data_IF_468670904290
#
_entry.id   IF_468670904290
#
_cell.length_a   1.000
_cell.length_b   1.000
_cell.length_c   1.000
_cell.angle_alpha   90.00
_cell.angle_beta   90.00
_cell.angle_gamma   90.00
#
_symmetry.space_group_name_H-M   'P 1'
#
loop_
_entity.id
_entity.type
_entity.pdbx_description
1 polymer ?
#
# COMPACT_ATOMS: atom_id res chain seq x y z
N UNK A 1 10.96 -12.55 -18.83
CA UNK A 1 10.84 -12.98 -17.62
C UNK A 1 10.81 -14.43 -17.03
N UNK A 2 11.35 -14.42 -15.56
CA UNK A 2 10.80 -16.06 -15.70
C UNK A 2 10.10 -15.51 -13.90
N UNK A 3 8.86 -15.79 -14.23
CA UNK A 3 8.75 -15.25 -12.93
C UNK A 3 6.68 -15.66 -13.45
N UNK A 4 5.79 -15.99 -12.16
CA UNK A 4 4.44 -16.64 -12.13
C UNK A 4 3.49 -15.01 -12.52
N UNK A 5 2.79 -15.66 -13.79
CA UNK A 5 1.64 -14.38 -13.85
C UNK A 5 -0.02 -15.26 -13.80
N UNK A 6 -0.27 -13.96 -12.74
CA UNK A 6 -2.00 -14.20 -12.16
C UNK A 6 -2.48 -13.16 -13.01
N UNK A 7 -3.77 -13.47 -14.18
CA UNK A 7 -4.34 -12.67 -14.82
C UNK A 7 -6.04 -12.69 -13.85
N UNK A 8 -6.48 -11.29 -13.44
CA UNK A 8 -7.87 -11.64 -12.27
C UNK A 8 -9.10 -11.17 -13.52
N UNK A 9 -10.35 -12.19 -13.48
CA UNK A 9 -10.84 -11.89 -14.00
C UNK A 9 -11.66 -10.02 -14.60
N UNK A 10 -12.16 -10.08 -15.03
CA UNK A 10 -13.29 -8.66 -15.21
C UNK A 10 -14.10 -8.07 -14.33
N UNK A 11 -14.77 -9.15 -13.19
CA UNK A 11 -15.49 -9.19 -12.25
C UNK A 11 -14.51 -8.24 -10.70
N UNK A 12 -13.41 -8.64 -11.10
CA UNK A 12 -12.24 -8.87 -10.12
C UNK A 12 -12.01 -10.30 -9.64
N UNK A 13 -11.39 -10.02 -8.27
CA UNK A 13 -10.94 -11.64 -7.95
C UNK A 13 -9.82 -11.55 -6.77
N UNK A 14 -9.21 -12.40 -6.45
CA UNK A 14 -8.59 -12.75 -5.65
C UNK A 14 -7.07 -13.61 -6.38
N UNK A 15 -5.77 -12.77 -6.73
CA UNK A 15 -4.67 -13.45 -6.88
C UNK A 15 -3.75 -14.31 -6.37
N UNK A 16 -3.89 -13.96 -5.31
CA UNK A 16 -3.50 -14.69 -3.65
C UNK A 16 -4.23 -14.84 -2.51
N UNK A 17 -4.39 -15.37 -2.11
CA UNK A 17 -5.08 -15.91 -0.81
C UNK A 17 -4.71 -16.46 0.30
N UNK A 18 -3.81 -15.71 1.16
CA UNK A 18 -3.00 -16.54 2.20
C UNK A 18 -4.29 -16.81 3.54
N UNK A 19 -4.51 -17.74 3.34
CA UNK A 19 -5.58 -18.54 4.48
C UNK A 19 -5.38 -17.84 6.06
N UNK A 20 -6.38 -18.14 6.76
CA UNK A 20 -6.12 -17.65 8.52
C UNK A 20 -4.90 -19.32 9.59
N UNK A 21 -5.25 -20.20 8.66
CA UNK A 21 -4.78 -21.41 9.29
C UNK A 21 -3.05 -21.13 8.30
N UNK A 22 -2.60 -20.58 7.75
CA UNK A 22 -1.30 -20.54 7.24
C UNK A 22 -0.19 -19.54 8.32
N UNK A 23 0.54 -20.31 8.83
CA UNK A 23 2.08 -19.70 9.80
C UNK A 23 2.46 -18.79 9.05
N UNK A 24 2.98 -19.67 7.67
CA UNK A 24 3.76 -18.45 7.19
C UNK A 24 3.74 -18.40 4.86
N UNK A 25 3.88 -17.23 4.46
CA UNK A 25 3.83 -17.48 3.33
C UNK A 25 5.49 -16.68 2.14
N UNK A 26 5.62 -16.72 1.49
CA UNK A 26 7.08 -16.37 0.34
C UNK A 26 6.33 -16.39 -0.62
N UNK A 27 6.15 -14.94 -1.06
CA UNK A 27 5.72 -14.82 -2.46
C UNK A 27 6.98 -13.75 -3.04
N UNK A 28 7.40 -15.00 -3.99
CA UNK A 28 8.71 -13.97 -5.27
C UNK A 28 8.21 -14.43 -6.43
N UNK A 29 8.85 -12.96 -6.80
CA UNK A 29 8.71 -12.75 -8.73
C UNK A 29 7.30 -13.03 -9.52
N UNK A 30 6.33 -12.65 -8.63
CA UNK A 30 5.32 -12.79 -8.85
C UNK A 30 4.44 -11.82 -9.81
N UNK A 31 3.69 -11.78 -11.07
CA UNK A 31 3.47 -10.88 -11.84
C UNK A 31 1.65 -11.09 -11.90
N UNK A 32 0.54 -9.65 -11.57
CA UNK A 32 -0.79 -9.79 -10.72
C UNK A 32 -1.08 -8.50 -11.89
N UNK A 33 -2.25 -9.11 -12.55
CA UNK A 33 -2.62 -8.14 -13.69
C UNK A 33 -4.35 -8.10 -13.44
N UNK A 34 -4.93 -7.17 -13.02
CA UNK A 34 -6.37 -6.93 -12.78
C UNK A 34 -7.00 -5.97 -14.38
N UNK A 35 -7.83 -5.44 -14.29
CA UNK A 35 -8.76 -4.33 -14.64
C UNK A 35 -9.43 -3.26 -14.06
N UNK A 36 -8.64 -2.99 -12.65
CA UNK A 36 -9.57 -2.11 -11.73
C UNK A 36 -9.86 -2.20 -10.89
N UNK A 37 -10.34 -3.88 -10.51
CA UNK A 37 -11.22 -4.37 -9.81
C UNK A 37 -10.09 -5.43 -9.19
N UNK A 38 -11.03 -5.48 -8.00
CA UNK A 38 -10.41 -7.09 -7.21
C UNK A 38 -9.29 -6.78 -6.35
N UNK A 39 -8.20 -7.52 -5.64
CA UNK A 39 -7.44 -8.00 -4.87
C UNK A 39 -5.94 -8.44 -5.23
N UNK A 40 -4.93 -7.29 -5.25
CA UNK A 40 -3.57 -9.03 -5.51
C UNK A 40 -3.27 -9.71 -4.78
N UNK A 41 -3.10 -9.42 -3.49
CA UNK A 41 -2.66 -10.28 -2.20
C UNK A 41 -4.02 -10.25 -1.39
N UNK A 42 -4.65 -10.79 -0.61
CA UNK A 42 -5.34 -10.86 0.80
C UNK A 42 -4.60 -11.77 1.44
N UNK A 43 -4.32 -11.71 2.94
CA UNK A 43 -4.25 -11.90 3.79
C UNK A 43 -4.88 -11.68 5.12
N UNK A 44 -4.93 -13.46 5.84
CA UNK A 44 -6.10 -13.33 6.74
C UNK A 44 -4.91 -13.87 7.76
N UNK A 45 -4.33 -14.38 7.89
CA UNK A 45 -3.46 -15.04 8.66
C UNK A 45 -1.87 -15.60 8.46
N UNK A 46 -1.06 -15.90 9.64
CA UNK A 46 0.15 -16.06 8.97
C UNK A 46 0.87 -14.46 8.72
N UNK A 47 2.64 -14.86 9.05
CA UNK A 47 3.58 -14.20 8.75
C UNK A 47 4.04 -14.19 6.78
N UNK A 48 3.57 -12.79 5.94
CA UNK A 48 3.71 -13.16 4.90
C UNK A 48 5.10 -12.15 4.03
N UNK A 49 6.07 -12.53 3.70
CA UNK A 49 7.19 -11.94 2.86
C UNK A 49 6.77 -11.74 1.52
N UNK A 50 6.75 -10.62 0.70
CA UNK A 50 6.81 -10.36 -0.89
C UNK A 50 7.86 -9.88 -0.89
N UNK A 51 8.38 -10.45 -2.48
CA UNK A 51 9.62 -10.20 -2.93
C UNK A 51 9.74 -10.37 -4.12
N UNK A 52 10.25 -8.43 -4.78
CA UNK A 52 9.45 -8.49 -6.39
C UNK A 52 8.76 -8.76 -7.37
N UNK A 53 7.39 -8.74 -5.97
CA UNK A 53 6.04 -8.80 -6.60
C UNK A 53 5.56 -7.68 -7.52
N UNK A 54 5.08 -7.87 -8.62
CA UNK A 54 4.15 -6.24 -9.76
C UNK A 54 3.25 -7.07 -9.25
N UNK A 55 2.39 -5.91 -9.08
CA UNK A 55 0.78 -5.66 -9.06
C UNK A 55 -0.04 -4.78 -10.17
N UNK A 56 -0.61 -4.76 -10.79
CA UNK A 56 -1.10 -3.58 -11.90
C UNK A 56 -2.39 -3.83 -12.25
N UNK A 57 -3.52 -2.32 -11.91
CA UNK A 57 -4.81 -2.23 -12.27
C UNK A 57 -5.52 -3.07 -11.14
N UNK A 58 -5.74 -3.39 -9.99
CA UNK A 58 -6.38 -3.96 -9.13
C UNK A 58 -6.88 -2.79 -7.86
N UNK A 59 -8.02 -2.72 -7.45
CA UNK A 59 -8.94 -1.97 -6.60
C UNK A 59 -7.72 -2.25 -4.99
N UNK A 60 -7.00 -3.39 -4.80
CA UNK A 60 -6.14 -3.54 -3.73
C UNK A 60 -5.14 -3.85 -4.07
N UNK A 61 -3.74 -3.68 -4.08
CA UNK A 61 -2.46 -4.36 -3.80
C UNK A 61 -2.27 -5.50 -2.95
N UNK A 62 -1.79 -4.96 -1.65
CA UNK A 62 -2.05 -5.99 -1.04
C UNK A 62 -2.91 -5.61 0.43
N UNK A 63 -3.40 -6.52 0.96
CA UNK A 63 -4.41 -6.07 1.72
C UNK A 63 -4.81 -7.50 2.62
N UNK A 64 -4.72 -6.59 4.06
CA UNK A 64 -5.03 -7.84 5.44
C UNK A 64 -5.95 -6.64 6.04
N UNK A 65 -7.31 -7.46 6.34
CA UNK A 65 -7.90 -7.05 6.71
C UNK A 65 -7.94 -7.02 8.36
N UNK A 66 -7.61 -8.22 8.77
CA UNK A 66 -7.56 -9.31 10.05
C UNK A 66 -6.38 -9.82 10.15
N UNK A 67 -5.74 -10.00 11.17
CA UNK A 67 -4.76 -11.14 11.31
C UNK A 67 -4.25 -10.30 12.06
N UNK A 68 -2.72 -11.55 13.12
CA UNK A 68 -1.91 -10.59 13.72
C UNK A 68 -0.14 -10.78 13.07
N UNK A 69 -0.03 -11.55 11.80
CA UNK A 69 0.90 -11.36 11.38
C UNK A 69 1.76 -10.24 10.91
N UNK A 70 3.06 -10.38 10.54
CA UNK A 70 3.86 -9.83 9.89
C UNK A 70 3.65 -9.94 8.52
N UNK A 71 3.55 -8.63 7.65
CA UNK A 71 3.56 -8.53 6.30
C UNK A 71 4.66 -7.58 6.01
N UNK A 72 5.33 -8.28 5.27
CA UNK A 72 6.76 -7.75 4.47
C UNK A 72 6.85 -7.74 3.11
N UNK A 73 6.88 -6.60 2.56
CA UNK A 73 6.98 -6.42 1.17
C UNK A 73 8.41 -5.63 0.68
N UNK A 74 8.39 -5.96 0.03
CA UNK A 74 10.52 -5.88 -0.59
C UNK A 74 10.21 -5.58 -2.22
N UNK A 75 10.82 -4.82 -2.64
CA UNK A 75 11.43 -4.28 -4.18
C UNK A 75 9.91 -4.65 -4.96
N UNK A 76 8.91 -3.79 -4.77
CA UNK A 76 7.82 -3.95 -5.02
C UNK A 76 7.16 -2.99 -5.83
N UNK A 77 6.28 -3.61 -7.08
CA UNK A 77 5.89 -2.73 -8.25
C UNK A 77 4.28 -2.03 -7.82
N UNK A 78 3.79 -1.56 -8.08
CA UNK A 78 2.65 -1.36 -8.01
C UNK A 78 1.86 -0.56 -9.21
N UNK A 79 1.18 -0.53 -10.28
CA UNK A 79 0.87 0.75 -11.34
C UNK A 79 -0.83 0.58 -11.45
N UNK A 80 -1.12 1.59 -11.52
CA UNK A 80 -2.80 1.75 -11.55
C UNK A 80 -3.48 1.41 -10.51
N UNK A 81 -3.10 1.32 -9.19
CA UNK A 81 -3.79 0.61 -7.96
C UNK A 81 -4.53 1.61 -7.40
N UNK A 82 -6.07 1.15 -7.16
CA UNK A 82 -6.61 2.19 -5.89
C UNK A 82 -6.11 2.48 -4.70
N UNK A 83 -5.95 1.78 -4.17
CA UNK A 83 -5.19 1.28 -2.86
C UNK A 83 -3.90 0.57 -2.70
N UNK A 84 -2.62 0.86 -2.62
CA UNK A 84 -1.68 0.06 -2.82
C UNK A 84 -1.51 -1.08 -1.58
N UNK A 85 -1.22 -0.93 -0.69
CA UNK A 85 -0.97 -1.31 0.61
C UNK A 85 -2.06 -1.23 1.51
N UNK A 86 -3.10 -2.20 2.07
CA UNK A 86 -4.15 -1.82 3.12
C UNK A 86 -4.32 -2.74 4.08
N UNK A 87 -3.68 -2.47 5.11
CA UNK A 87 -3.44 -3.25 6.12
C UNK A 87 -4.17 -2.97 7.60
N UNK A 88 -4.85 -3.43 8.22
CA UNK A 88 -5.76 -3.06 9.28
C UNK A 88 -5.36 -3.73 10.42
N UNK A 89 -5.02 -5.24 10.22
CA UNK A 89 -4.96 -6.26 11.23
C UNK A 89 -4.33 -5.60 12.50
N UNK A 90 -4.13 -6.75 13.47
CA UNK A 90 -3.03 -6.16 14.56
C UNK A 90 -1.50 -6.31 14.44
N UNK A 91 -0.94 -6.90 13.55
CA UNK A 91 0.24 -7.01 13.19
C UNK A 91 1.29 -6.02 12.96
N UNK A 92 2.03 -6.29 11.86
CA UNK A 92 3.20 -5.33 11.89
C UNK A 92 3.70 -5.27 10.27
N UNK A 93 3.27 -4.20 9.79
CA UNK A 93 3.72 -3.59 8.51
C UNK A 93 5.38 -3.54 8.08
N UNK A 94 5.95 -3.92 7.28
CA UNK A 94 7.12 -3.50 6.90
C UNK A 94 7.29 -3.45 5.52
N UNK A 95 7.43 -2.22 4.96
CA UNK A 95 7.56 -2.06 3.47
C UNK A 95 9.14 -1.12 3.01
N UNK A 96 9.75 -1.90 2.38
CA UNK A 96 11.33 -2.21 2.00
C UNK A 96 11.21 -1.65 0.37
N UNK A 97 12.19 -0.85 -0.21
CA UNK A 97 11.71 -0.28 -1.49
C UNK A 97 10.79 -0.63 -2.26
N UNK A 98 11.12 0.49 -3.48
CA UNK A 98 9.50 -0.08 -4.50
C UNK A 98 8.97 1.12 -4.95
N UNK A 99 7.73 1.20 -5.87
CA UNK A 99 7.32 1.92 -6.25
C UNK A 99 5.32 2.02 -6.55
N UNK A 100 4.41 2.27 -5.79
CA UNK A 100 3.26 2.64 -5.87
C UNK A 100 2.23 3.89 -6.63
N UNK A 101 2.43 3.68 -8.06
CA UNK A 101 1.56 4.38 -8.44
C UNK A 101 0.60 3.97 -8.97
N UNK A 102 -0.74 4.96 -8.28
CA UNK A 102 -1.68 5.06 -8.24
C UNK A 102 -2.87 5.16 -9.13
N UNK A 103 -4.12 4.74 -9.24
CA UNK A 103 -4.85 4.87 -10.46
C UNK A 103 -5.04 6.55 -10.84
N UNK A 104 -5.26 6.79 -11.50
CA UNK A 104 -5.51 8.23 -12.43
C UNK A 104 -6.93 8.84 -12.01
N UNK A 105 -8.04 8.82 -10.99
CA UNK A 105 -9.42 8.42 -10.78
C UNK A 105 -9.86 8.01 -9.90
N UNK A 106 -10.96 8.87 -9.22
CA UNK A 106 -11.51 8.02 -7.64
C UNK A 106 -10.44 8.76 -6.86
N UNK A 107 -10.90 8.53 -5.37
CA UNK A 107 -10.24 8.01 -4.32
C UNK A 107 -9.53 6.95 -4.11
N UNK A 108 -8.16 7.39 -3.40
CA UNK A 108 -6.87 6.62 -3.78
C UNK A 108 -5.89 6.94 -2.94
N UNK A 109 -5.06 5.52 -2.03
CA UNK A 109 -4.53 5.80 -1.03
C UNK A 109 -2.89 4.79 -1.59
N UNK A 110 -1.86 5.29 -1.49
CA UNK A 110 -0.43 4.46 -1.79
C UNK A 110 -0.68 3.24 -0.17
N UNK A 111 -0.42 3.78 0.79
CA UNK A 111 -0.54 2.87 1.96
C UNK A 111 -1.16 3.42 3.23
N UNK A 112 -2.58 2.34 3.45
CA UNK A 112 -3.50 2.21 4.50
C UNK A 112 -2.74 2.02 6.04
N UNK A 113 -2.87 2.21 6.92
CA UNK A 113 -2.26 1.47 8.07
C UNK A 113 -3.49 1.94 9.18
N UNK A 114 -4.31 0.89 9.43
CA UNK A 114 -5.65 0.58 10.50
C UNK A 114 -5.27 1.25 11.92
N UNK A 115 -6.17 1.03 12.53
CA UNK A 115 -5.97 1.71 14.12
C UNK A 115 -5.62 0.37 14.59
N UNK A 116 -5.25 -0.75 14.37
CA UNK A 116 -5.56 -2.29 15.11
C UNK A 116 -3.71 -2.17 14.67
N UNK A 117 -3.25 -1.81 13.55
CA UNK A 117 -2.06 -2.02 13.82
C UNK A 117 -0.89 -1.66 14.50
N UNK A 118 -0.10 -2.60 14.73
CA UNK A 118 1.16 -2.29 16.18
C UNK A 118 2.54 -1.59 16.02
N UNK A 119 2.83 -1.48 14.69
CA UNK A 119 4.29 -1.01 14.31
C UNK A 119 4.12 -1.18 12.48
N UNK A 120 4.27 -0.15 11.60
CA UNK A 120 4.47 0.14 10.33
C UNK A 120 6.15 0.89 9.86
N UNK A 121 6.84 0.17 9.16
CA UNK A 121 7.78 0.87 8.64
C UNK A 121 8.04 0.76 7.17
N UNK A 122 8.04 1.94 6.80
CA UNK A 122 8.14 2.29 5.25
C UNK A 122 9.62 2.67 4.70
N UNK A 123 10.12 2.19 4.18
CA UNK A 123 12.15 2.63 3.80
C UNK A 123 12.37 2.29 2.25
N UNK A 124 12.31 3.89 1.92
CA UNK A 124 12.60 3.68 0.30
C UNK A 124 11.83 3.56 -0.25
N UNK A 125 10.69 3.75 0.11
CA UNK A 125 9.06 3.82 -1.24
C UNK A 125 8.89 4.88 -1.71
N UNK A 126 8.56 4.61 -3.14
CA UNK A 126 7.90 5.54 -3.67
C UNK A 126 6.12 5.53 -3.82
N UNK A 127 5.36 6.64 -3.53
CA UNK A 127 4.61 6.83 -3.79
C UNK A 127 4.21 7.90 -5.10
N UNK A 128 3.02 7.66 -6.28
CA UNK A 128 3.22 8.83 -7.04
C UNK A 128 1.55 8.44 -7.54
N UNK A 129 0.94 9.95 -7.40
CA UNK A 129 -0.12 9.86 -7.66
C UNK A 129 -0.51 10.67 -9.22
N UNK A 130 -1.06 9.99 -9.91
CA UNK A 130 -1.31 10.88 -11.42
C UNK A 130 -2.94 11.47 -11.56
N UNK A 131 -3.09 11.59 -12.11
CA UNK A 131 -4.19 12.71 -13.46
C UNK A 131 -4.72 14.00 -12.19
N UNK A 132 -5.39 14.29 -12.99
CA UNK A 132 -6.30 15.82 -12.61
C UNK A 132 -6.93 15.69 -11.97
N UNK A 133 -6.57 16.63 -10.69
CA UNK A 133 -7.86 16.97 -9.57
C UNK A 133 -9.30 16.87 -10.34
N UNK A 134 -10.35 16.05 -9.93
CA UNK A 134 -11.59 15.89 -10.44
C UNK A 134 -12.62 17.61 -9.42
N UNK A 135 -13.31 18.09 -9.76
CA UNK A 135 -14.09 18.65 -9.27
C UNK A 135 -15.08 17.85 -8.14
N UNK A 136 -14.94 17.90 -7.27
CA UNK A 136 -16.02 16.59 -6.36
C UNK A 136 -15.86 15.63 -5.15
N UNK A 137 -13.96 16.02 -4.30
CA UNK A 137 -14.03 15.99 -3.26
C UNK A 137 -13.19 14.22 -3.38
N UNK A 138 -12.91 13.60 -4.74
CA UNK A 138 -12.06 12.36 -4.56
C UNK A 138 -10.43 12.76 -4.12
N UNK A 139 -9.95 12.18 -3.26
CA UNK A 139 -9.18 12.11 -2.31
C UNK A 139 -7.84 11.10 -2.78
N UNK A 140 -6.47 11.53 -3.04
CA UNK A 140 -5.43 11.26 -3.14
C UNK A 140 -4.40 11.82 -2.18
N UNK A 141 -4.51 9.92 -1.37
CA UNK A 141 -3.49 10.38 -0.12
C UNK A 141 -2.35 9.47 -0.32
N UNK A 142 -1.48 9.95 -0.06
CA UNK A 142 0.37 9.05 -0.24
C UNK A 142 0.09 7.80 0.89
N UNK A 143 0.36 7.90 2.01
CA UNK A 143 -0.07 7.42 3.51
C UNK A 143 -0.97 7.70 4.15
N UNK A 144 -2.05 7.03 4.53
CA UNK A 144 -2.61 7.61 5.91
C UNK A 144 -2.81 6.08 6.95
N UNK A 145 -2.56 6.92 8.32
CA UNK A 145 -2.75 5.67 9.35
C UNK A 145 -3.47 6.43 10.61
N UNK A 146 -4.58 5.43 11.04
CA UNK A 146 -4.80 5.61 11.97
C UNK A 146 -4.56 4.66 13.31
N UNK A 147 -3.38 4.26 13.23
CA UNK A 147 -2.35 3.08 13.96
C UNK A 147 -2.70 4.14 15.26
N UNK A 148 -2.94 3.30 16.47
CA UNK A 148 -2.56 3.69 17.52
C UNK A 148 -0.79 3.34 18.39
N UNK A 149 0.10 2.57 17.22
CA UNK A 149 1.38 2.47 17.68
C UNK A 149 2.60 3.07 16.81
N UNK A 150 3.48 3.12 16.35
CA UNK A 150 4.33 3.68 15.48
C UNK A 150 4.04 3.43 13.99
N UNK A 151 4.18 4.54 13.59
CA UNK A 151 4.27 4.73 11.99
C UNK A 151 5.51 5.22 11.78
N UNK A 152 6.66 4.63 11.19
CA UNK A 152 8.09 5.33 10.41
C UNK A 152 7.94 5.04 9.06
N UNK A 153 8.34 6.46 8.45
CA UNK A 153 8.57 6.79 6.70
C UNK A 153 10.13 6.81 6.64
N UNK A 154 10.67 6.43 6.58
CA UNK A 154 12.44 6.68 6.26
C UNK A 154 12.76 6.56 4.53
N UNK A 155 13.39 7.41 4.20
CA UNK A 155 13.36 7.97 3.09
C UNK A 155 12.57 7.75 1.86
N UNK A 156 11.37 8.59 2.64
CA UNK A 156 9.49 8.55 1.90
C UNK A 156 9.64 9.42 0.52
N UNK A 157 9.25 8.74 -0.61
CA UNK A 157 9.27 10.08 -1.79
C UNK A 157 7.68 9.87 -2.04
N UNK A 158 6.79 10.88 -1.45
CA UNK A 158 5.31 10.83 -2.49
C UNK A 158 5.58 12.01 -3.06
N UNK A 159 4.78 11.81 -4.12
CA UNK A 159 4.32 13.09 -5.54
C UNK A 159 3.25 12.96 -6.16
N UNK A 160 2.77 14.30 -6.51
CA UNK A 160 1.24 14.04 -7.12
C UNK A 160 0.56 13.43 -6.62
N UNK A 161 0.18 13.80 -5.22
CA UNK A 161 -0.90 13.37 -4.53
C UNK A 161 -1.77 14.57 -3.82
N UNK A 162 -2.92 14.53 -3.12
CA UNK A 162 -3.79 16.03 -2.70
C UNK A 162 -3.21 16.19 -1.33
N UNK A 163 -2.92 15.02 -0.23
CA UNK A 163 -2.12 14.65 0.79
C UNK A 163 -1.17 13.86 0.76
N UNK A 164 0.23 14.62 1.37
CA UNK A 164 0.94 13.22 1.56
C UNK A 164 1.15 12.65 2.35
N UNK A 165 0.89 12.76 3.51
CA UNK A 165 0.48 11.98 5.27
C UNK A 165 -0.25 12.49 5.96
N UNK A 166 -1.39 11.64 6.08
CA UNK A 166 -1.89 11.69 7.57
C UNK A 166 -1.88 10.63 8.61
N UNK A 167 -2.01 11.22 10.05
CA UNK A 167 -1.72 10.32 11.22
C UNK A 167 -2.79 11.00 11.90
N UNK A 168 -4.05 9.97 12.36
CA UNK A 168 -4.62 10.85 12.96
C UNK A 168 -4.66 9.99 14.83
N UNK A 169 -3.52 9.03 14.94
CA UNK A 169 -3.34 8.47 15.93
C UNK A 169 -1.99 7.91 16.19
N UNK A 170 -1.58 8.11 17.68
CA UNK A 170 0.14 7.00 17.79
C UNK A 170 1.27 8.05 17.26
N UNK A 171 2.07 7.79 17.06
CA UNK A 171 3.37 8.34 16.90
C UNK A 171 3.72 7.70 15.41
N UNK A 172 3.72 9.00 14.52
CA UNK A 172 4.67 9.27 13.08
C UNK A 172 5.89 9.76 13.27
N UNK A 173 7.03 9.15 12.84
CA UNK A 173 8.50 9.33 12.85
C UNK A 173 8.39 9.11 11.24
N UNK A 174 8.54 10.22 10.28
CA UNK A 174 9.56 10.80 9.41
C UNK A 174 11.14 11.25 9.42
N UNK A 175 11.79 10.51 8.77
CA UNK A 175 13.49 10.58 9.01
C UNK A 175 14.06 9.99 7.84
N UNK A 176 15.45 10.47 7.65
CA UNK A 176 16.14 9.85 6.37
C UNK A 176 16.15 10.82 5.10
N UNK A 177 15.77 12.00 5.27
CA UNK A 177 15.48 12.92 4.34
C UNK A 177 14.25 12.29 2.97
N UNK A 178 13.25 11.97 3.75
CA UNK A 178 12.10 11.80 2.74
C UNK A 178 11.15 13.24 2.30
N UNK A 179 11.42 12.50 1.15
CA UNK A 179 10.45 14.13 -0.27
C UNK A 179 9.15 14.02 0.11
N UNK A 180 8.20 14.86 0.58
CA UNK A 180 7.01 15.04 0.15
C UNK A 180 6.37 16.12 -0.42
N UNK A 181 5.63 15.82 -2.08
CA UNK A 181 5.65 16.84 -2.88
C UNK A 181 3.91 16.63 -3.19
N UNK A 182 3.29 17.57 -2.52
CA UNK A 182 1.76 18.19 -3.17
C UNK A 182 1.57 18.59 -4.25
N UNK A 183 0.60 18.15 -4.81
CA UNK A 183 -0.59 19.26 -5.48
C UNK A 183 -0.32 20.76 -5.23
N UNK A 184 -0.17 21.71 -5.88
CA UNK A 184 -0.87 23.11 -5.48
C UNK A 184 -2.04 22.91 -4.54
N UNK A 185 -2.10 23.54 -3.35
CA UNK A 185 -3.30 23.62 -2.84
C UNK A 185 -3.82 22.00 -1.76
N UNK A 186 -2.63 20.93 -1.90
CA UNK A 186 -2.61 20.08 -1.21
C UNK A 186 -2.27 20.23 0.23
N UNK A 187 -1.86 19.02 1.16
CA UNK A 187 -1.75 19.41 2.44
C UNK A 187 -0.44 18.35 2.65
N UNK A 188 0.81 18.59 2.69
CA UNK A 188 2.18 18.18 2.95
C UNK A 188 2.08 16.65 3.90
N UNK A 189 1.65 17.42 5.49
CA UNK A 189 1.87 16.35 6.31
C UNK A 189 0.64 17.13 6.94
N UNK A 190 -0.23 16.30 7.60
CA UNK A 190 -1.68 16.47 8.75
C UNK A 190 -1.57 15.74 9.85
N UNK A 191 -0.98 15.76 11.22
CA UNK A 191 -1.09 14.92 12.34
C UNK A 191 -2.20 15.91 13.25
#
# INVERSE_FOLDING_TARGET
ERGTTISLARGGGIGVKVGDGVTSANLNDLTIMGEGKGVGVNILGGDVTMDGVRISRVGRGVYMEKGSGMVTVNNMKMTGVVVGIDVKGSGTLKVNNGTIELAKGGSVWGVYVGSEVTRAELTGTKIVGEGSRKSGGDERIGVETESSGTVTLERVDISGVDIGVVATKGTLEIKGGAKIMVRLGGTGIKV
#
